data_IF_641836576022
#
_entry.id   IF_641836576022
#
_cell.length_a   1.000
_cell.length_b   1.000
_cell.length_c   1.000
_cell.angle_alpha   90.00
_cell.angle_beta   90.00
_cell.angle_gamma   90.00
#
_symmetry.space_group_name_H-M   'P 1'
#
loop_
_entity.id
_entity.type
_entity.pdbx_description
1 polymer ?
#
# COMPACT_ATOMS: atom_id res chain seq x y z
N UNK A 1 15.82 11.41 20.30
CA UNK A 1 15.63 12.15 19.39
C UNK A 1 14.54 13.23 19.94
N UNK A 2 15.05 15.06 19.79
CA UNK A 2 14.51 15.86 20.18
C UNK A 2 13.55 16.46 18.50
N UNK A 3 13.14 17.61 18.63
CA UNK A 3 12.49 18.00 17.64
C UNK A 3 13.45 18.68 16.03
N UNK A 4 14.80 19.18 17.00
CA UNK A 4 15.58 19.34 15.67
C UNK A 4 15.96 18.43 14.72
N UNK A 5 16.19 17.06 15.68
CA UNK A 5 17.07 15.91 14.99
C UNK A 5 16.02 15.64 14.34
N UNK A 6 14.48 15.72 14.81
CA UNK A 6 13.43 14.80 13.91
C UNK A 6 13.04 15.43 12.78
N UNK A 7 13.05 16.76 12.68
CA UNK A 7 13.05 17.84 11.35
C UNK A 7 14.16 17.75 10.78
N UNK A 8 15.58 17.39 10.90
CA UNK A 8 16.59 17.36 9.61
C UNK A 8 16.64 16.24 9.53
N UNK A 9 15.96 14.60 10.21
CA UNK A 9 16.23 13.59 9.47
C UNK A 9 14.77 13.31 8.46
N UNK A 10 13.68 14.03 8.74
CA UNK A 10 12.59 14.07 7.90
C UNK A 10 12.99 14.80 6.72
N UNK A 11 13.93 15.88 6.88
CA UNK A 11 14.26 16.83 5.25
C UNK A 11 14.79 15.49 4.83
N UNK A 12 15.72 14.88 5.29
CA UNK A 12 16.48 13.69 4.15
C UNK A 12 15.71 12.32 4.18
N UNK A 13 14.85 12.37 4.88
CA UNK A 13 14.16 10.93 4.01
C UNK A 13 13.07 11.78 2.73
N UNK A 14 12.46 12.72 3.30
CA UNK A 14 11.71 13.39 2.15
C UNK A 14 12.44 13.66 0.58
N UNK A 15 13.39 14.02 1.04
CA UNK A 15 14.49 14.15 -0.70
C UNK A 15 15.25 12.76 -0.72
N UNK A 16 14.92 11.57 -0.40
CA UNK A 16 15.55 10.75 -0.64
C UNK A 16 13.89 10.20 -1.49
N UNK A 17 12.81 10.27 -0.54
CA UNK A 17 11.86 10.10 -1.24
C UNK A 17 11.62 10.41 -2.61
N UNK A 18 11.96 11.65 -3.06
CA UNK A 18 11.83 12.68 -3.84
C UNK A 18 12.88 11.99 -4.88
N UNK A 19 13.64 11.74 -4.51
CA UNK A 19 14.86 10.82 -5.76
C UNK A 19 14.30 9.78 -5.96
N UNK A 20 13.98 8.68 -5.18
CA UNK A 20 13.25 7.49 -5.80
C UNK A 20 12.30 7.55 -6.74
N UNK A 21 11.92 8.41 -6.47
CA UNK A 21 10.53 8.51 -7.14
C UNK A 21 10.80 9.21 -9.12
N UNK A 22 12.13 9.67 -8.90
CA UNK A 22 12.57 10.38 -9.93
C UNK A 22 13.46 9.02 -10.48
N UNK A 23 13.95 8.47 -9.71
CA UNK A 23 14.92 7.15 -10.51
C UNK A 23 13.36 6.49 -11.07
N UNK A 24 12.10 5.66 -10.39
CA UNK A 24 10.98 4.99 -10.91
C UNK A 24 10.77 6.26 -12.54
N UNK A 25 10.52 7.05 -12.59
CA UNK A 25 10.25 7.61 -13.91
C UNK A 25 11.16 7.97 -14.37
N UNK A 26 12.66 7.05 -14.36
CA UNK A 26 13.51 7.25 -15.12
C UNK A 26 13.35 6.00 -15.90
N UNK A 27 13.33 4.93 -14.99
CA UNK A 27 13.37 3.34 -15.28
C UNK A 27 12.49 3.28 -16.37
N UNK A 28 11.20 3.71 -16.06
CA UNK A 28 10.50 3.56 -17.49
C UNK A 28 11.00 3.64 -18.74
N UNK A 29 12.09 4.37 -18.98
CA UNK A 29 12.97 4.59 -20.57
C UNK A 29 13.40 3.29 -20.24
N UNK A 30 13.47 2.53 -19.72
CA UNK A 30 15.04 0.87 -19.66
C UNK A 30 13.94 0.03 -19.89
N UNK A 31 12.70 -0.07 -20.22
CA UNK A 31 11.67 -1.40 -20.84
C UNK A 31 11.56 -2.22 -19.49
N UNK A 32 10.53 -3.20 -19.82
CA UNK A 32 10.23 -4.28 -18.76
C UNK A 32 10.98 -4.75 -17.93
N UNK A 33 12.14 -5.46 -18.45
CA UNK A 33 13.24 -5.99 -18.01
C UNK A 33 13.66 -4.99 -16.67
N UNK A 34 14.09 -3.88 -17.26
CA UNK A 34 15.15 -2.77 -16.34
C UNK A 34 14.00 -2.39 -15.39
N UNK A 35 12.68 -2.45 -15.68
CA UNK A 35 11.67 -2.21 -14.47
C UNK A 35 11.24 -3.36 -13.88
N UNK A 36 11.58 -4.23 -14.07
CA UNK A 36 11.26 -5.49 -13.09
C UNK A 36 12.60 -5.40 -12.48
N UNK A 37 13.58 -5.19 -12.50
CA UNK A 37 14.92 -5.65 -11.52
C UNK A 37 15.22 -4.27 -10.52
N UNK A 38 14.46 -3.83 -10.89
CA UNK A 38 14.70 -2.04 -9.96
C UNK A 38 13.37 -1.91 -9.00
N UNK A 39 11.94 -1.78 -9.71
CA UNK A 39 10.93 -1.81 -9.10
C UNK A 39 10.92 -2.70 -7.91
N UNK A 40 10.80 -3.88 -7.17
CA UNK A 40 11.09 -4.61 -5.55
C UNK A 40 12.00 -3.38 -4.87
N UNK A 41 13.20 -3.60 -5.04
CA UNK A 41 13.68 -2.91 -3.99
C UNK A 41 13.72 -0.88 -3.73
N UNK A 42 12.80 -0.59 -4.88
CA UNK A 42 12.49 0.75 -4.81
C UNK A 42 11.34 0.88 -4.08
N UNK A 43 10.20 0.28 -4.70
CA UNK A 43 9.06 -0.01 -3.90
C UNK A 43 9.28 -0.57 -2.16
N UNK A 44 10.14 -1.14 -1.89
CA UNK A 44 10.46 -1.81 -0.44
C UNK A 44 10.99 -0.24 0.48
N UNK A 45 12.11 0.23 -0.72
CA UNK A 45 13.20 1.62 0.20
C UNK A 45 11.82 2.72 0.25
N UNK A 46 10.85 2.84 -0.28
CA UNK A 46 9.59 3.92 -0.17
C UNK A 46 8.59 3.42 0.30
N UNK A 47 8.51 2.48 1.01
CA UNK A 47 7.41 1.79 1.77
C UNK A 47 8.65 2.05 3.55
N UNK A 48 9.34 1.41 3.37
CA UNK A 48 10.37 1.91 4.56
C UNK A 48 10.35 2.71 5.31
N UNK A 49 10.99 4.00 4.31
CA UNK A 49 10.61 5.48 4.24
C UNK A 49 9.33 5.73 4.35
N UNK A 50 8.33 5.98 3.93
CA UNK A 50 7.01 6.30 3.88
C UNK A 50 6.47 6.03 5.29
N UNK A 51 6.07 4.38 5.06
CA UNK A 51 5.03 4.01 6.29
C UNK A 51 5.87 3.11 7.50
N UNK A 52 7.12 3.33 7.69
CA UNK A 52 7.94 3.08 9.21
C UNK A 52 8.43 4.50 9.76
N UNK A 53 9.56 4.95 8.96
CA UNK A 53 10.23 5.81 9.49
C UNK A 53 9.59 7.09 9.91
N UNK A 54 8.90 7.84 8.34
CA UNK A 54 8.21 9.14 8.80
C UNK A 54 7.26 9.24 9.74
N UNK A 55 6.28 7.96 9.48
CA UNK A 55 4.98 7.74 10.48
C UNK A 55 5.29 7.77 11.63
N UNK A 56 6.90 6.96 12.14
CA UNK A 56 7.44 7.32 13.50
C UNK A 56 7.84 8.54 14.24
N UNK A 57 8.25 9.29 13.18
CA UNK A 57 8.70 10.84 13.38
C UNK A 57 7.19 11.20 13.42
N UNK A 58 6.50 11.72 12.85
CA UNK A 58 5.29 12.16 12.73
C UNK A 58 4.30 11.94 13.89
N UNK A 59 4.07 10.36 14.57
CA UNK A 59 3.64 9.94 15.59
C UNK A 59 4.14 10.81 16.70
N UNK A 60 5.40 10.81 16.59
CA UNK A 60 5.95 11.98 17.82
C UNK A 60 6.34 13.68 18.03
N UNK A 61 6.26 13.85 17.09
CA UNK A 61 6.23 15.52 16.40
C UNK A 61 4.76 15.36 14.90
N UNK A 62 3.59 15.70 15.27
CA UNK A 62 2.81 15.78 14.14
C UNK A 62 2.52 17.10 13.55
N UNK A 63 3.19 17.99 14.34
CA UNK A 63 3.46 19.35 13.12
C UNK A 63 4.67 19.42 12.32
N UNK A 64 5.46 18.00 11.92
CA UNK A 64 6.10 18.18 10.93
C UNK A 64 5.71 17.14 9.75
N UNK A 65 3.97 16.89 10.25
CA UNK A 65 3.69 16.37 8.86
C UNK A 65 3.64 17.26 7.52
N UNK A 66 3.82 16.87 6.60
CA UNK A 66 3.76 18.16 5.16
C UNK A 66 2.31 17.28 5.06
N UNK A 67 1.50 18.96 4.53
CA UNK A 67 0.41 18.40 3.59
C UNK A 67 0.61 17.40 2.57
N UNK A 68 -0.32 16.45 3.23
CA UNK A 68 -0.14 15.67 2.31
C UNK A 68 -0.62 15.79 0.32
N UNK A 69 0.06 14.86 -0.45
CA UNK A 69 0.03 15.38 -2.01
C UNK A 69 -1.67 15.41 -2.08
N UNK A 70 -1.87 16.37 -3.86
CA UNK A 70 -3.58 16.27 -3.64
C UNK A 70 -3.61 14.96 -4.18
N UNK A 71 -4.69 14.65 -3.69
CA UNK A 71 -5.38 12.73 -4.17
C UNK A 71 -5.36 12.58 -5.34
N UNK A 72 -4.42 11.42 -5.71
CA UNK A 72 -4.62 11.12 -7.39
C UNK A 72 -5.31 9.89 -6.91
N UNK A 73 -5.93 9.15 -8.09
CA UNK A 73 -6.64 7.91 -8.68
C UNK A 73 -5.65 7.49 -8.76
N UNK A 74 -5.49 5.93 -7.88
CA UNK A 74 -4.52 4.94 -7.98
C UNK A 74 -4.86 4.12 -8.64
N UNK A 75 -5.69 3.26 -8.99
CA UNK A 75 -6.53 2.69 -10.12
C UNK A 75 -7.68 2.85 -10.07
N UNK A 76 -8.79 2.50 -11.29
CA UNK A 76 -9.74 2.26 -11.80
C UNK A 76 -10.30 0.94 -11.66
N UNK A 77 -9.53 -0.17 -11.62
CA UNK A 77 -10.26 -1.14 -11.61
C UNK A 77 -11.29 -2.21 -11.03
N UNK A 78 -11.98 -2.33 -11.65
CA UNK A 78 -13.38 -3.31 -11.30
C UNK A 78 -13.18 -4.56 -10.91
N UNK A 79 -13.74 -5.25 -9.62
CA UNK A 79 -13.22 -6.65 -10.05
C UNK A 79 -14.01 -7.53 -11.16
N UNK A 80 -15.13 -7.37 -11.36
CA UNK A 80 -15.58 -7.50 -12.52
C UNK A 80 -14.77 -8.22 -13.75
N UNK A 81 -13.78 -6.88 -13.88
CA UNK A 81 -13.06 -6.68 -14.96
C UNK A 81 -11.66 -7.71 -14.12
N UNK A 82 -11.28 -7.83 -13.42
CA UNK A 82 -10.12 -8.94 -13.16
C UNK A 82 -10.01 -10.16 -13.26
N UNK A 83 -8.96 -10.56 -14.42
CA UNK A 83 -8.61 -11.92 -14.50
C UNK A 83 -7.72 -12.00 -13.75
N UNK A 84 -8.21 -13.66 -13.18
CA UNK A 84 -7.06 -14.28 -12.18
C UNK A 84 -6.30 -15.30 -12.86
N UNK A 85 -4.97 -15.50 -12.57
CA UNK A 85 -4.17 -16.55 -13.13
C UNK A 85 -5.35 -18.19 -12.25
N UNK A 86 -5.48 -19.11 -13.52
CA UNK A 86 -6.07 -19.96 -12.85
C UNK A 86 -5.83 -21.02 -12.04
N UNK A 87 -4.71 -20.39 -10.98
CA UNK A 87 -4.25 -21.52 -10.13
C UNK A 87 -4.67 -20.45 -8.80
N UNK A 88 -5.63 -19.40 -8.95
CA UNK A 88 -5.71 -18.35 -7.34
C UNK A 88 -6.82 -18.16 -7.71
N UNK A 89 -7.95 -18.36 -6.53
CA UNK A 89 -9.12 -18.09 -6.45
C UNK A 89 -9.42 -16.63 -5.23
N UNK A 90 -10.82 -16.48 -5.94
CA UNK A 90 -10.75 -15.06 -5.03
C UNK A 90 -10.94 -15.77 -3.35
N UNK A 91 -11.14 -16.20 -2.93
CA UNK A 91 -11.48 -16.90 -1.95
C UNK A 91 -9.71 -16.97 -1.20
N UNK A 92 -8.62 -17.40 -2.17
CA UNK A 92 -7.29 -16.88 -1.74
C UNK A 92 -6.98 -15.85 -1.05
N UNK A 93 -7.29 -14.68 -2.19
CA UNK A 93 -7.15 -13.16 -1.84
C UNK A 93 -7.65 -13.09 -0.60
N UNK A 94 -8.56 -13.15 -0.49
CA UNK A 94 -9.31 -12.94 0.72
C UNK A 94 -8.82 -13.46 2.17
N UNK A 95 -8.26 -14.46 2.64
CA UNK A 95 -7.11 -15.12 3.13
C UNK A 95 -5.66 -14.53 3.38
N UNK A 96 -5.62 -13.72 2.12
CA UNK A 96 -3.86 -12.93 2.46
C UNK A 96 -4.71 -11.90 2.65
N UNK A 97 -6.05 -10.86 2.83
CA UNK A 97 -6.12 -9.77 2.70
C UNK A 97 -6.30 -9.35 3.90
N UNK A 98 -7.37 -11.09 4.56
CA UNK A 98 -7.41 -10.97 6.01
C UNK A 98 -6.43 -11.25 7.05
N UNK A 99 -5.09 -11.84 6.58
CA UNK A 99 -4.01 -11.87 7.62
C UNK A 99 -3.50 -10.54 7.73
N UNK A 100 -3.31 -9.28 6.78
CA UNK A 100 -2.73 -8.13 6.34
C UNK A 100 -3.65 -7.24 7.13
N UNK A 101 -5.01 -7.05 7.30
CA UNK A 101 -5.94 -5.62 7.26
C UNK A 101 -5.65 -5.80 9.03
N UNK A 102 -5.80 -4.92 9.62
CA UNK A 102 -6.06 -5.32 11.19
C UNK A 102 -7.40 -4.43 11.91
N UNK A 103 -7.74 -4.38 13.09
CA UNK A 103 -8.84 -3.73 13.46
C UNK A 103 -8.70 -2.15 13.75
N UNK A 104 -7.17 -1.81 13.53
CA UNK A 104 -6.95 -0.78 13.71
C UNK A 104 -7.60 0.09 11.93
N UNK A 105 -7.69 1.43 11.88
CA UNK A 105 -7.63 1.97 10.59
C UNK A 105 -5.68 2.10 10.27
N UNK A 106 -5.89 1.75 8.38
CA UNK A 106 -4.37 1.44 8.34
C UNK A 106 -4.72 2.20 6.91
N UNK A 107 -3.64 2.43 6.65
CA UNK A 107 -3.54 3.19 4.90
C UNK A 107 -3.80 1.75 3.93
N UNK A 108 -4.52 2.59 2.80
CA UNK A 108 -5.19 0.92 2.11
C UNK A 108 -3.71 0.71 1.30
N UNK A 109 -2.60 1.43 0.90
CA UNK A 109 -1.36 1.49 0.08
C UNK A 109 -0.54 0.21 0.80
N UNK A 110 -1.01 0.28 2.05
CA UNK A 110 -0.01 -0.33 2.65
C UNK A 110 -0.09 -1.70 2.88
N UNK A 111 -1.56 -1.89 3.15
CA UNK A 111 -2.49 -3.16 3.35
C UNK A 111 -2.14 -3.91 2.01
N UNK A 112 -1.81 -3.13 0.76
CA UNK A 112 -1.64 -3.81 -0.79
C UNK A 112 -0.05 -3.80 -0.40
N UNK A 113 0.84 -3.10 0.07
CA UNK A 113 2.10 -3.39 -0.05
C UNK A 113 2.41 -5.04 1.17
N UNK A 114 1.68 -5.04 1.95
CA UNK A 114 1.77 -6.67 2.91
C UNK A 114 1.16 -7.37 2.29
N UNK A 115 0.12 -7.61 1.37
CA UNK A 115 -0.32 -8.44 0.78
C UNK A 115 0.06 -8.84 -1.12
N UNK A 116 0.80 -8.20 -1.60
CA UNK A 116 2.15 -8.87 -2.00
C UNK A 116 3.37 -9.08 -1.63
N UNK A 117 3.43 -8.70 -0.82
CA UNK A 117 4.89 -8.90 -0.26
C UNK A 117 4.43 -10.36 0.53
N UNK A 118 3.20 -10.50 1.06
CA UNK A 118 3.33 -12.22 1.11
C UNK A 118 3.02 -13.16 0.55
N UNK A 119 2.51 -12.25 -1.28
CA UNK A 119 2.30 -13.56 -2.42
C UNK A 119 3.63 -14.13 -2.86
N UNK A 120 4.76 -12.42 -2.67
CA UNK A 120 6.10 -13.16 -3.02
C UNK A 120 7.24 -13.66 -2.61
N UNK A 121 6.95 -13.29 -1.36
CA UNK A 121 8.18 -13.98 -0.50
C UNK A 121 7.51 -15.04 0.34
N UNK A 122 6.48 -15.11 1.04
CA UNK A 122 6.14 -16.41 1.75
C UNK A 122 5.56 -17.15 0.63
N UNK A 123 4.80 -17.07 -0.39
CA UNK A 123 4.59 -17.95 -1.66
C UNK A 123 3.31 -18.14 -1.25
N UNK A 124 2.18 -17.29 -0.46
CA UNK A 124 1.03 -17.08 -0.05
C UNK A 124 -0.41 -18.12 -1.74
N UNK A 125 0.51 -17.60 -2.41
CA UNK A 125 -0.72 -17.99 -3.21
C UNK A 125 0.39 -19.28 -4.76
N UNK A 126 -0.37 -19.72 -5.35
CA UNK A 126 0.48 -20.53 -6.65
C UNK A 126 0.79 -19.16 -7.96
N UNK A 127 0.68 -18.03 -7.64
CA UNK A 127 0.70 -17.03 -8.57
C UNK A 127 1.14 -15.72 -8.56
N UNK A 128 1.68 -14.76 -9.29
CA UNK A 128 1.88 -13.90 -8.42
C UNK A 128 0.64 -12.91 -8.77
N UNK A 129 -0.09 -11.86 -8.05
CA UNK A 129 -1.11 -11.17 -7.90
C UNK A 129 -0.53 -9.43 -7.59
N UNK A 130 -0.88 -8.92 -8.29
CA UNK A 130 -0.54 -7.17 -8.11
C UNK A 130 -1.88 -6.63 -7.06
N UNK A 131 -0.87 -5.18 -7.13
CA UNK A 131 -1.85 -4.42 -5.89
C UNK A 131 -3.51 -3.63 -6.32
N UNK A 132 -3.72 -3.71 -8.13
CA UNK A 132 -5.47 -3.26 -8.43
C UNK A 132 -5.74 -4.38 -8.16
N UNK A 133 -5.83 -5.89 -8.39
CA UNK A 133 -6.73 -6.75 -7.99
C UNK A 133 -6.48 -7.03 -6.64
N UNK A 134 -5.68 -6.53 -5.51
CA UNK A 134 -6.04 -6.78 -4.34
C UNK A 134 -6.87 -5.65 -4.08
N UNK A 135 -6.96 -4.21 -4.57
CA UNK A 135 -7.56 -3.40 -4.55
C UNK A 135 -8.71 -3.29 -4.78
N UNK A 136 -9.26 -3.98 -5.95
CA UNK A 136 -10.55 -4.47 -6.87
C UNK A 136 -10.92 -5.44 -5.60
N UNK A 137 -10.30 -6.45 -5.34
CA UNK A 137 -10.81 -7.55 -4.04
C UNK A 137 -10.77 -6.71 -2.80
N UNK A 138 -10.40 -6.10 -2.17
CA UNK A 138 -10.36 -5.32 -1.21
C UNK A 138 -12.35 -4.33 -1.02
N UNK A 139 -12.47 -3.44 -2.45
CA UNK A 139 -13.58 -2.64 -2.81
C UNK A 139 -14.56 -3.89 -2.67
N UNK A 140 -15.00 -5.10 -2.95
CA UNK A 140 -16.03 -5.74 -2.68
C UNK A 140 -16.39 -6.20 -1.57
N UNK A 141 -14.86 -6.13 -0.58
CA UNK A 141 -15.03 -7.00 0.61
C UNK A 141 -15.45 -5.90 1.49
N UNK A 142 -15.69 -4.55 1.14
CA UNK A 142 -16.38 -3.13 1.93
C UNK A 142 -17.55 -2.98 1.65
N UNK A 143 -18.18 -3.56 0.18
CA UNK A 143 -19.43 -3.62 -0.40
C UNK A 143 -20.37 -4.81 0.00
N UNK A 144 -19.77 -5.91 1.01
CA UNK A 144 -20.13 -6.85 1.66
C UNK A 144 -20.48 -6.89 3.06
N UNK A 145 -19.57 -5.69 3.41
CA UNK A 145 -19.73 -5.19 4.77
C UNK A 145 -18.79 -6.09 5.63
N UNK A 146 -17.22 -6.81 5.18
CA UNK A 146 -16.63 -7.87 6.13
C UNK A 146 -15.50 -6.79 6.10
N UNK A 147 -15.53 -5.23 5.60
CA UNK A 147 -14.25 -4.39 5.57
C UNK A 147 -15.01 -3.21 5.85
N UNK A 148 -14.50 -2.05 6.55
CA UNK A 148 -14.95 -0.82 6.98
C UNK A 148 -13.65 0.06 5.53
N UNK A 149 -14.08 1.01 5.43
CA UNK A 149 -13.39 2.18 4.40
C UNK A 149 -13.43 3.53 5.40
N UNK A 150 -12.59 4.52 4.78
CA UNK A 150 -12.67 5.69 4.92
C UNK A 150 -12.03 6.46 3.81
N UNK A 151 -12.38 7.25 2.95
CA UNK A 151 -11.84 7.67 1.83
C UNK A 151 -12.34 7.26 0.57
N UNK A 152 -12.06 7.65 -0.60
CA UNK A 152 -12.26 7.14 -1.76
C UNK A 152 -11.40 6.08 -2.03
N UNK A 153 -11.53 5.01 -2.48
CA UNK A 153 -10.29 3.63 -2.35
C UNK A 153 -9.91 3.67 -3.44
N UNK A 154 -10.18 4.35 -4.34
CA UNK A 154 -9.60 4.17 -6.23
C UNK A 154 -8.08 5.56 -5.35
N UNK A 155 -8.15 5.69 -4.42
CA UNK A 155 -6.96 6.73 -3.83
C UNK A 155 -6.29 5.99 -2.51
N UNK A 156 -5.27 5.16 -3.31
CA UNK A 156 -4.85 4.07 -1.94
C UNK A 156 -4.28 5.04 -0.97
N UNK A 157 -3.19 6.14 -0.95
CA UNK A 157 -2.65 6.56 -0.39
C UNK A 157 -3.76 7.66 0.56
N UNK A 158 -4.97 8.21 0.34
CA UNK A 158 -5.85 8.85 0.68
C UNK A 158 -6.96 8.31 1.24
N UNK A 159 -6.74 6.56 1.53
CA UNK A 159 -7.86 6.03 2.46
C UNK A 159 -7.60 5.26 2.87
N UNK A 160 -8.11 4.94 4.24
CA UNK A 160 -7.92 3.71 5.01
C UNK A 160 -9.28 2.86 5.27
N UNK A 161 -8.83 1.35 5.63
CA UNK A 161 -9.22 0.09 5.35
C UNK A 161 -9.05 -0.58 6.95
N UNK A 162 -10.10 -0.99 7.76
CA UNK A 162 -9.80 -1.46 9.04
C UNK A 162 -11.13 -3.13 8.81
N UNK A 163 -10.50 -4.27 9.48
CA UNK A 163 -11.60 -4.99 9.69
C UNK A 163 -12.52 -4.58 10.53
N UNK A 164 -13.68 -5.13 10.10
CA UNK A 164 -15.34 -4.75 10.64
C UNK A 164 -15.38 -5.64 11.73
N UNK A 165 -15.61 -4.99 13.27
CA UNK A 165 -15.80 -5.63 14.62
C UNK A 165 -17.10 -6.68 14.47
N UNK A 166 -16.51 -7.80 14.31
CA UNK A 166 -18.00 -8.87 14.41
C UNK A 166 -18.30 -8.25 15.76
N UNK A 167 -18.92 -7.67 16.42
CA UNK A 167 -19.41 -7.17 17.68
C UNK A 167 -20.28 -8.19 17.35
N UNK A 168 -20.85 -9.48 18.00
CA UNK A 168 -21.60 -10.39 18.63
C UNK A 168 -23.04 -9.57 19.19
N UNK A 169 -23.98 -9.21 18.40
CA UNK A 169 -24.99 -8.73 19.04
C UNK A 169 -24.96 -9.57 20.09
#
# INVERSE_FOLDING_TARGET
>A
MNREQAKKIQKHLLEAAKAYRKAEAAIVEVGDDGRKLFAEPLVTAVFQLHFKLLRLIYKRFPDLEPPGPPPTISSTLRWEDVSLPSSVLAADLDRVIFSVVKPQWRKLAMILHSAVEKVEEEKALAAPVDFEVFAARIQVLVDVDLLEAQGNLQMWGHSEVRLKDRSVN
#
